data_IF_495104693203
#
_entry.id   IF_495104693203
#
_cell.length_a   1.000
_cell.length_b   1.000
_cell.length_c   1.000
_cell.angle_alpha   90.00
_cell.angle_beta   90.00
_cell.angle_gamma   90.00
#
_symmetry.space_group_name_H-M   'P 1'
#
loop_
_entity.id
_entity.type
_entity.pdbx_description
1 polymer ?
#
# COMPACT_ATOMS: atom_id res chain seq x y z
N UNK A 1 65.63 -38.93 -16.12
CA UNK A 1 64.24 -38.35 -16.55
C UNK A 1 63.67 -37.36 -15.56
N UNK A 2 63.82 -36.19 -16.22
CA UNK A 2 63.80 -34.89 -15.35
C UNK A 2 62.03 -34.60 -15.60
N UNK A 3 61.88 -34.08 -14.50
CA UNK A 3 60.37 -33.93 -14.19
C UNK A 3 59.85 -32.22 -15.28
N UNK A 4 59.17 -32.72 -16.23
CA UNK A 4 58.41 -31.36 -16.94
C UNK A 4 57.42 -30.30 -16.07
N UNK A 5 57.82 -29.56 -14.99
CA UNK A 5 56.93 -28.32 -14.40
C UNK A 5 56.99 -27.86 -15.78
N UNK A 6 55.99 -27.40 -16.26
CA UNK A 6 54.98 -26.54 -17.09
C UNK A 6 53.62 -25.93 -16.58
N UNK A 7 53.11 -25.36 -15.61
CA UNK A 7 52.18 -24.29 -15.28
C UNK A 7 52.15 -23.51 -16.31
N UNK A 8 51.39 -23.20 -17.30
CA UNK A 8 51.35 -22.85 -18.30
C UNK A 8 49.87 -21.47 -17.72
N UNK A 9 50.73 -20.22 -17.22
CA UNK A 9 50.51 -19.07 -16.67
C UNK A 9 49.10 -18.85 -17.30
N UNK A 10 48.93 -19.13 -18.58
CA UNK A 10 47.21 -17.93 -19.34
C UNK A 10 46.40 -19.44 -18.20
N UNK A 11 46.40 -20.23 -18.43
CA UNK A 11 45.09 -21.20 -18.21
C UNK A 11 45.29 -21.02 -16.76
N UNK A 12 45.74 -20.15 -15.60
CA UNK A 12 45.75 -20.01 -14.80
C UNK A 12 44.88 -18.63 -14.87
N UNK A 13 45.42 -17.76 -15.64
CA UNK A 13 44.94 -16.18 -15.56
C UNK A 13 42.92 -16.40 -16.16
N UNK A 14 42.82 -17.11 -17.08
CA UNK A 14 41.69 -17.64 -17.46
C UNK A 14 41.04 -17.86 -16.66
N UNK A 15 41.29 -18.78 -15.81
CA UNK A 15 40.98 -19.54 -14.46
C UNK A 15 40.26 -18.41 -13.44
N UNK A 16 41.29 -17.55 -13.15
CA UNK A 16 41.61 -16.14 -12.16
C UNK A 16 40.27 -15.67 -12.31
N UNK A 17 39.58 -15.45 -13.84
CA UNK A 17 39.34 -14.28 -14.81
C UNK A 17 37.47 -15.07 -14.23
N UNK A 18 37.63 -15.76 -15.01
CA UNK A 18 36.11 -17.11 -14.80
C UNK A 18 35.63 -17.09 -12.77
N UNK A 19 36.25 -17.21 -12.05
CA UNK A 19 36.14 -17.19 -10.98
C UNK A 19 35.66 -15.57 -10.61
N UNK A 20 36.17 -14.92 -11.03
CA UNK A 20 35.89 -13.15 -10.48
C UNK A 20 34.49 -12.81 -11.64
N UNK A 21 34.62 -12.79 -12.80
CA UNK A 21 33.18 -12.76 -12.93
C UNK A 21 32.31 -13.47 -12.07
N UNK A 22 32.15 -14.84 -12.19
CA UNK A 22 31.55 -15.71 -11.26
C UNK A 22 30.85 -14.35 -10.14
N UNK A 23 31.67 -14.31 -9.43
CA UNK A 23 31.95 -13.46 -8.22
C UNK A 23 31.17 -12.19 -8.64
N UNK A 24 31.38 -11.45 -9.38
CA UNK A 24 30.24 -10.48 -9.87
C UNK A 24 28.76 -10.26 -10.51
N UNK A 25 28.10 -11.73 -11.05
CA UNK A 25 27.26 -12.15 -11.03
C UNK A 25 26.71 -12.05 -10.05
N UNK A 26 27.30 -13.29 -8.81
CA UNK A 26 26.36 -13.08 -7.59
C UNK A 26 26.29 -11.50 -6.52
N UNK A 27 27.24 -11.38 -7.55
CA UNK A 27 26.99 -9.40 -6.35
C UNK A 27 25.97 -8.98 -7.28
N UNK A 28 25.95 -9.02 -8.78
CA UNK A 28 24.85 -8.28 -9.32
C UNK A 28 23.42 -8.90 -9.08
N UNK A 29 23.22 -10.41 -8.82
CA UNK A 29 22.11 -11.25 -8.42
C UNK A 29 21.45 -10.49 -6.91
N UNK A 30 22.95 -10.12 -6.00
CA UNK A 30 22.32 -9.47 -4.67
C UNK A 30 21.90 -8.21 -5.22
N UNK A 31 22.12 -7.16 -5.27
CA UNK A 31 21.73 -6.08 -5.70
C UNK A 31 20.47 -5.47 -6.34
N UNK A 32 20.41 -6.96 -7.14
CA UNK A 32 19.19 -7.09 -7.57
C UNK A 32 17.70 -7.01 -6.82
N UNK A 33 18.15 -8.24 -6.18
CA UNK A 33 17.24 -8.86 -4.72
C UNK A 33 16.96 -7.59 -3.77
N UNK A 34 18.20 -7.04 -3.58
CA UNK A 34 18.25 -5.68 -2.95
C UNK A 34 16.96 -4.61 -3.46
N UNK A 35 17.04 -4.21 -4.59
CA UNK A 35 16.49 -3.33 -4.83
C UNK A 35 15.03 -2.99 -5.23
N UNK A 36 14.42 -5.18 -5.20
CA UNK A 36 13.33 -5.68 -5.20
C UNK A 36 12.67 -5.49 -3.50
N UNK A 37 13.79 -5.99 -2.84
CA UNK A 37 13.18 -5.63 -1.31
C UNK A 37 12.83 -4.38 -1.22
N UNK A 38 13.57 -3.21 -1.20
CA UNK A 38 13.85 -2.13 -1.01
C UNK A 38 11.96 -1.39 -1.59
N UNK A 39 11.46 -1.75 -2.79
CA UNK A 39 10.38 -1.44 -3.74
C UNK A 39 8.57 -2.15 -2.87
N UNK A 40 9.20 -3.31 -1.81
CA UNK A 40 8.30 -3.83 -1.35
C UNK A 40 8.18 -3.42 -0.23
N UNK A 41 8.93 -3.03 0.63
CA UNK A 41 9.63 -2.34 1.96
C UNK A 41 8.59 -0.98 2.08
N UNK A 42 8.52 -0.13 0.98
CA UNK A 42 8.71 0.89 0.95
C UNK A 42 6.41 0.70 0.23
N UNK A 43 6.21 -0.52 0.03
CA UNK A 43 4.61 -0.89 -0.44
C UNK A 43 4.19 -0.42 1.50
N UNK A 44 4.88 -1.70 1.82
CA UNK A 44 4.38 -1.85 3.66
C UNK A 44 4.16 -0.71 4.25
N UNK A 45 5.67 0.18 4.33
CA UNK A 45 5.51 1.91 4.94
C UNK A 45 4.47 2.69 4.43
N UNK A 46 4.13 2.79 3.53
CA UNK A 46 3.04 3.61 2.57
C UNK A 46 1.76 3.12 3.49
N UNK A 47 1.60 1.66 3.24
CA UNK A 47 -0.04 1.08 3.86
C UNK A 47 0.05 1.39 5.15
N UNK A 48 1.07 1.36 6.40
CA UNK A 48 0.91 1.39 7.26
C UNK A 48 0.99 3.20 8.32
N UNK A 49 1.55 4.49 6.75
CA UNK A 49 1.53 5.58 6.81
C UNK A 49 0.22 5.87 6.56
N UNK A 50 -0.10 5.72 5.46
CA UNK A 50 -1.59 5.84 5.21
C UNK A 50 -3.23 5.78 5.95
N UNK A 51 -2.72 4.32 6.71
CA UNK A 51 -4.01 3.89 7.23
C UNK A 51 -3.77 4.23 9.12
N UNK A 52 -2.77 5.24 9.20
CA UNK A 52 -2.77 6.26 10.32
C UNK A 52 -3.64 7.37 10.01
N UNK A 53 -3.90 7.83 8.85
CA UNK A 53 -4.64 9.33 8.51
C UNK A 53 -5.91 8.62 8.24
N UNK A 54 -6.81 9.44 8.41
CA UNK A 54 -8.20 8.85 7.64
C UNK A 54 -8.44 9.77 6.51
N UNK A 55 -8.33 8.92 5.39
CA UNK A 55 -8.94 9.23 4.09
C UNK A 55 -8.74 8.13 3.12
N UNK A 56 -9.43 7.65 2.80
CA UNK A 56 -9.62 6.49 1.48
C UNK A 56 -8.46 7.00 0.14
N UNK A 57 -7.49 6.08 -0.33
CA UNK A 57 -7.47 5.72 -1.75
C UNK A 57 -7.31 4.23 -1.95
N UNK A 58 -7.85 3.90 -3.28
CA UNK A 58 -7.41 2.93 -3.98
C UNK A 58 -6.30 3.13 -4.70
N UNK A 59 -5.48 2.69 -4.01
CA UNK A 59 -4.01 1.92 -5.24
C UNK A 59 -4.10 0.62 -5.54
N UNK A 60 -4.31 0.31 -6.97
CA UNK A 60 -3.90 -0.50 -7.66
C UNK A 60 -2.50 -1.43 -7.65
N UNK A 61 -2.88 -2.50 -6.18
CA UNK A 61 -1.17 -3.25 -6.26
C UNK A 61 -1.63 -4.55 -7.09
N UNK A 62 0.31 -4.45 -7.38
CA UNK A 62 0.51 -5.47 -8.69
C UNK A 62 0.68 -6.96 -8.43
N UNK A 63 0.30 -7.89 -9.42
CA UNK A 63 0.00 -9.18 -9.04
C UNK A 63 1.29 -9.59 -9.12
N UNK A 64 1.82 -10.41 -8.04
CA UNK A 64 2.49 -11.92 -7.83
C UNK A 64 2.22 -12.56 -6.75
N UNK A 65 0.77 -13.69 -6.41
CA UNK A 65 0.83 -14.51 -5.12
C UNK A 65 -0.65 -14.90 -5.76
N UNK A 66 -0.71 -15.66 -7.18
CA UNK A 66 -1.99 -16.10 -7.61
C UNK A 66 -2.72 -17.40 -7.32
N UNK A 67 -2.27 -18.74 -7.07
CA UNK A 67 -3.05 -20.06 -6.17
C UNK A 67 -3.43 -19.72 -4.65
N UNK A 68 -2.96 -19.37 -4.12
CA UNK A 68 -3.86 -19.67 -2.59
C UNK A 68 -4.77 -17.92 -2.16
N UNK A 69 -4.60 -16.73 -2.71
CA UNK A 69 -4.98 -15.58 -2.76
C UNK A 69 -6.52 -15.82 -3.45
N UNK A 70 -6.49 -16.48 -4.71
CA UNK A 70 -7.46 -16.85 -5.08
C UNK A 70 -8.63 -17.54 -4.92
N UNK A 71 -8.01 -18.71 -3.67
CA UNK A 71 -9.57 -19.29 -3.18
C UNK A 71 -9.71 -18.77 -2.50
N UNK A 72 -8.68 -17.76 -1.24
CA UNK A 72 -9.71 -16.82 -0.40
C UNK A 72 -10.28 -15.89 -1.08
N UNK A 73 -10.30 -15.05 -2.22
CA UNK A 73 -10.69 -13.97 -2.86
C UNK A 73 -12.36 -14.80 -3.57
N UNK A 74 -12.12 -16.04 -3.65
CA UNK A 74 -13.35 -16.52 -4.60
C UNK A 74 -14.64 -16.84 -3.01
N UNK A 75 -14.09 -17.67 -1.88
CA UNK A 75 -14.98 -18.08 -1.05
C UNK A 75 -15.31 -16.53 -0.03
N UNK A 76 -14.56 -15.72 -0.11
CA UNK A 76 -15.00 -13.98 0.31
C UNK A 76 -16.17 -13.48 -0.20
N UNK A 77 -15.82 -13.55 -1.98
CA UNK A 77 -16.89 -13.14 -3.11
C UNK A 77 -18.31 -13.90 -3.26
N UNK A 78 -18.41 -15.60 -2.61
CA UNK A 78 -18.95 -16.45 -2.45
C UNK A 78 -20.05 -15.83 -1.23
N UNK A 79 -19.18 -16.10 -0.21
CA UNK A 79 -20.05 -15.44 0.84
C UNK A 79 -20.56 -13.76 1.04
N UNK A 80 -19.94 -13.13 0.24
CA UNK A 80 -20.79 -11.61 0.08
C UNK A 80 -21.62 -12.05 -1.19
N UNK A 81 -21.59 -12.56 -1.63
CA UNK A 81 -23.03 -13.09 -2.70
C UNK A 81 -24.20 -13.44 -2.35
N UNK A 82 -23.75 -14.32 -0.89
CA UNK A 82 -24.94 -15.12 -0.73
C UNK A 82 -25.59 -14.45 1.03
N UNK A 83 -24.80 -13.19 0.95
CA UNK A 83 -25.80 -12.30 1.95
C UNK A 83 -26.24 -11.12 1.64
N UNK A 84 -25.90 -11.49 0.36
CA UNK A 84 -26.81 -10.29 -1.00
C UNK A 84 -27.87 -11.00 -1.43
N UNK A 85 -28.04 -12.44 -1.34
CA UNK A 85 -29.20 -12.64 -1.72
C UNK A 85 -29.80 -13.11 -0.49
N UNK A 86 -29.77 -13.19 0.97
CA UNK A 86 -30.51 -13.33 2.00
C UNK A 86 -31.19 -12.01 2.17
N UNK A 87 -30.06 -10.86 2.03
CA UNK A 87 -30.80 -9.33 2.19
C UNK A 87 -32.16 -8.83 1.10
N UNK A 88 -31.89 -9.39 -0.10
CA UNK A 88 -32.73 -9.40 -1.07
C UNK A 88 -34.00 -10.26 -1.08
N UNK A 89 -33.97 -11.27 -0.47
CA UNK A 89 -35.06 -12.04 0.26
C UNK A 89 -35.71 -11.40 1.47
N UNK A 90 -35.28 -11.06 2.15
CA UNK A 90 -35.71 -10.11 3.40
C UNK A 90 -36.40 -8.56 3.16
N UNK A 91 -35.94 -8.11 1.87
CA UNK A 91 -36.27 -6.93 1.64
C UNK A 91 -37.56 -7.49 0.70
N UNK A 92 -37.83 -8.13 -0.44
CA UNK A 92 -38.82 -8.84 -0.86
C UNK A 92 -40.20 -9.44 -0.25
N UNK A 93 -39.21 -9.96 1.25
CA UNK A 93 -40.45 -9.92 2.28
C UNK A 93 -41.60 -8.63 2.65
N UNK A 94 -40.49 -7.66 3.35
CA UNK A 94 -40.91 -6.44 3.39
C UNK A 94 -42.27 -5.87 2.30
N UNK A 95 -42.06 -5.89 0.98
CA UNK A 95 -42.21 -5.48 0.06
C UNK A 95 -43.44 -6.32 -0.38
N UNK A 96 -43.55 -7.48 -0.04
CA UNK A 96 -44.90 -8.06 -0.09
C UNK A 96 -45.69 -7.90 1.12
N UNK A 97 -45.21 -7.74 2.14
CA UNK A 97 -46.22 -7.43 3.36
C UNK A 97 -46.86 -5.81 2.95
N UNK A 98 -46.08 -4.94 2.67
CA UNK A 98 -46.24 -3.54 2.12
C UNK A 98 -47.27 -3.43 1.08
N UNK A 99 -47.80 -4.65 -0.11
CA UNK A 99 -48.29 -4.66 -0.73
C UNK A 99 -49.55 -5.07 -0.54
N UNK A 100 -49.44 -6.14 0.50
CA UNK A 100 -50.88 -6.44 1.31
C UNK A 100 -51.29 -5.15 1.87
N UNK A 101 -50.72 -3.77 2.49
CA UNK A 101 -51.10 -2.99 3.17
C UNK A 101 -51.60 -2.00 1.93
N UNK A 102 -51.03 -1.66 0.74
CA UNK A 102 -51.53 -1.30 -0.62
C UNK A 102 -52.86 -1.39 -0.71
N UNK A 103 -53.19 -2.70 -0.91
CA UNK A 103 -54.14 -3.49 -1.71
C UNK A 103 -55.69 -3.39 -0.74
N UNK A 104 -55.38 -3.04 0.57
CA UNK A 104 -55.96 -3.11 1.29
C UNK A 104 -56.57 -1.60 1.05
N UNK A 105 -55.64 -0.63 1.02
CA UNK A 105 -56.58 0.90 1.04
C UNK A 105 -56.95 0.47 -0.86
N UNK A 106 -56.09 0.51 -1.61
CA UNK A 106 -56.71 0.68 -3.07
C UNK A 106 -58.52 0.01 -3.49
N UNK A 107 -58.56 -1.31 -2.13
CA UNK A 107 -59.66 -2.03 -2.56
C UNK A 107 -60.70 -1.11 -1.36
N UNK A 108 -60.28 0.04 -1.06
CA UNK A 108 -61.57 0.69 0.13
C UNK A 108 -62.57 1.36 -0.75
N UNK A 109 -63.66 1.67 -0.49
CA UNK A 109 -64.65 2.34 -1.54
C UNK A 109 -64.18 3.30 -1.66
N UNK A 110 -63.11 4.23 -1.11
CA UNK A 110 -63.48 5.69 -1.58
C UNK A 110 -61.70 5.84 -1.87
N UNK A 111 -61.65 4.52 -2.37
CA UNK A 111 -60.09 4.79 -2.93
C UNK A 111 -60.56 5.20 -4.81
N UNK A 112 -61.28 5.53 -4.87
CA UNK A 112 -62.09 5.34 -6.40
C UNK A 112 -61.09 6.56 -6.60
N UNK A 113 -60.90 8.08 -6.28
CA UNK A 113 -60.41 8.98 -6.92
C UNK A 113 -58.85 8.77 -7.30
N UNK A 114 -58.22 7.91 -6.76
CA UNK A 114 -56.66 7.97 -6.38
C UNK A 114 -56.40 6.38 -7.03
N UNK A 115 -57.25 6.31 -8.25
CA UNK A 115 -56.95 4.86 -8.56
C UNK A 115 -55.88 4.97 -10.03
N UNK A 116 -56.03 6.24 -10.68
CA UNK A 116 -55.66 6.15 -11.88
C UNK A 116 -55.37 7.55 -11.76
N UNK A 117 -53.99 8.42 -12.68
CA UNK A 117 -53.57 9.87 -13.22
C UNK A 117 -54.94 10.72 -13.02
N UNK A 118 -54.97 11.78 -12.56
CA UNK A 118 -55.76 12.62 -12.50
C UNK A 118 -56.06 13.28 -13.61
N UNK A 119 -57.31 13.04 -14.79
CA UNK A 119 -57.39 13.40 -15.71
C UNK A 119 -58.29 14.64 -15.83
N UNK A 120 -56.76 16.00 -16.04
CA UNK A 120 -57.19 17.43 -15.78
C UNK A 120 -57.52 18.03 -16.87
N UNK A 121 -57.84 17.20 -18.21
CA UNK A 121 -58.83 17.69 -19.27
C UNK A 121 -60.80 17.90 -19.26
N UNK A 122 -60.94 16.14 -18.47
CA UNK A 122 -61.52 15.81 -18.82
C UNK A 122 -62.56 16.72 -17.41
N UNK A 123 -61.76 16.80 -15.97
CA UNK A 123 -62.30 17.56 -15.09
C UNK A 123 -62.36 19.20 -15.18
N UNK A 124 -61.64 19.64 -16.33
CA UNK A 124 -61.15 21.33 -16.73
C UNK A 124 -60.40 22.22 -15.50
N UNK A 125 -59.17 21.21 -14.91
CA UNK A 125 -58.39 21.48 -13.86
C UNK A 125 -56.89 21.91 -14.62
N UNK A 126 -56.82 23.52 -15.25
CA UNK A 126 -56.21 24.05 -15.74
C UNK A 126 -55.25 24.14 -14.99
N UNK A 127 -55.30 24.55 -13.87
CA UNK A 127 -54.29 24.89 -13.12
C UNK A 127 -53.33 23.84 -11.93
N UNK A 128 -53.71 22.48 -12.32
CA UNK A 128 -53.18 21.20 -11.53
C UNK A 128 -51.76 21.15 -11.45
N UNK A 129 -51.60 21.22 -12.55
CA UNK A 129 -49.77 21.19 -12.73
C UNK A 129 -48.99 22.27 -12.36
N UNK A 130 -49.87 23.81 -11.79
CA UNK A 130 -49.01 24.36 -11.39
C UNK A 130 -48.94 24.22 -9.93
N UNK A 131 -49.91 23.69 -9.55
CA UNK A 131 -49.95 23.58 -8.22
C UNK A 131 -49.40 22.03 -7.32
N UNK A 132 -49.74 21.39 -8.00
CA UNK A 132 -48.83 19.53 -8.35
C UNK A 132 -47.65 19.39 -9.04
N UNK A 133 -46.48 19.39 -8.70
CA UNK A 133 -45.16 19.37 -8.79
C UNK A 133 -44.65 18.00 -9.38
N UNK A 134 -45.28 17.04 -8.69
CA UNK A 134 -45.12 15.57 -8.82
C UNK A 134 -46.57 14.85 -8.47
N UNK A 135 -47.57 14.76 -9.73
CA UNK A 135 -47.89 13.93 -9.86
C UNK A 135 -48.09 12.16 -9.41
N UNK A 136 -49.45 11.69 -8.22
CA UNK A 136 -49.05 10.32 -8.27
C UNK A 136 -50.23 9.94 -8.33
N UNK A 137 -50.29 8.44 -8.28
CA UNK A 137 -52.15 7.55 -8.13
C UNK A 137 -51.55 6.41 -8.15
N UNK A 138 -52.38 5.55 -7.47
CA UNK A 138 -52.17 3.98 -7.11
C UNK A 138 -52.08 3.15 -8.49
N UNK A 139 -52.57 3.59 -9.50
CA UNK A 139 -52.04 2.71 -10.90
C UNK A 139 -50.81 3.02 -10.52
N UNK A 140 -49.74 4.19 -11.23
CA UNK A 140 -48.73 4.47 -11.20
C UNK A 140 -47.75 3.74 -10.02
N UNK A 141 -47.93 3.85 -8.74
CA UNK A 141 -47.30 3.41 -8.05
C UNK A 141 -47.63 1.72 -8.34
N UNK A 142 -48.84 0.97 -8.26
CA UNK A 142 -48.89 -0.45 -8.84
C UNK A 142 -47.71 -1.02 -10.00
N UNK A 143 -47.73 0.09 -11.29
CA UNK A 143 -47.17 -0.36 -12.36
C UNK A 143 -45.72 -0.14 -11.66
N UNK A 144 -44.88 0.81 -11.29
CA UNK A 144 -43.93 0.55 -10.69
C UNK A 144 -43.27 -0.36 -9.49
N UNK A 145 -44.12 -0.57 -8.68
CA UNK A 145 -44.09 -1.82 -7.90
C UNK A 145 -43.60 -3.41 -8.91
N UNK A 146 -44.24 -3.39 -9.96
CA UNK A 146 -44.40 -4.68 -10.41
C UNK A 146 -43.32 -4.67 -12.22
N UNK A 147 -42.90 -3.30 -12.00
CA UNK A 147 -41.57 -3.24 -13.18
C UNK A 147 -40.54 -4.12 -12.84
N UNK A 148 -39.88 -4.44 -14.45
CA UNK A 148 -38.73 -5.65 -13.96
C UNK A 148 -37.73 -4.46 -15.53
N UNK A 149 -37.45 -3.31 -15.76
CA UNK A 149 -37.16 -2.70 -16.19
C UNK A 149 -35.41 -1.84 -15.99
N UNK A 150 -35.69 -2.12 -13.92
CA UNK A 150 -34.63 -1.27 -13.81
C UNK A 150 -35.95 -0.26 -12.67
N UNK A 151 -36.80 0.02 -13.25
CA UNK A 151 -37.66 1.73 -12.54
C UNK A 151 -38.21 0.99 -11.17
N UNK A 152 -38.09 -0.36 -10.86
CA UNK A 152 -38.51 -0.70 -9.86
C UNK A 152 -38.18 -0.18 -8.72
N UNK A 153 -39.45 -0.24 -7.69
CA UNK A 153 -38.86 0.72 -6.14
C UNK A 153 -37.84 -0.61 -5.43
N UNK A 154 -36.94 0.05 -4.63
CA UNK A 154 -35.62 -0.49 -4.24
C UNK A 154 -36.33 -1.16 -2.86
N UNK A 155 -37.13 -0.22 -2.29
CA UNK A 155 -37.31 -0.72 -1.20
C UNK A 155 -38.98 -0.27 -0.68
N UNK A 156 -39.53 -0.73 0.79
CA UNK A 156 -40.54 0.01 1.50
C UNK A 156 -41.00 1.25 1.39
N UNK A 157 -39.67 2.02 2.01
CA UNK A 157 -39.81 3.60 1.98
C UNK A 157 -40.12 4.20 0.95
N UNK A 158 -39.77 4.44 -0.37
CA UNK A 158 -39.77 5.05 -1.59
C UNK A 158 -41.45 4.32 -1.92
N UNK A 159 -41.94 3.37 -1.64
CA UNK A 159 -43.24 2.92 -2.21
C UNK A 159 -44.27 4.44 -1.19
N UNK A 160 -43.73 3.64 0.65
CA UNK A 160 -44.52 4.71 1.05
C UNK A 160 -44.07 6.11 1.03
N UNK A 161 -43.31 6.86 0.09
CA UNK A 161 -43.19 7.66 0.31
C UNK A 161 -44.38 8.29 -0.88
N UNK A 162 -44.38 7.41 -2.42
CA UNK A 162 -44.82 7.85 -3.63
C UNK A 162 -46.62 7.71 -3.32
N UNK A 163 -47.13 6.94 -1.90
CA UNK A 163 -48.37 6.72 -1.33
C UNK A 163 -48.83 7.63 -0.80
N UNK A 164 -47.96 8.30 0.29
CA UNK A 164 -48.60 9.40 0.84
C UNK A 164 -48.45 10.76 -0.26
N UNK A 165 -47.51 10.66 -1.17
CA UNK A 165 -47.96 11.97 -2.08
C UNK A 165 -48.71 12.24 -2.85
N UNK A 166 -49.73 10.77 -2.97
CA UNK A 166 -51.39 10.48 -3.53
C UNK A 166 -52.10 11.37 -2.69
N UNK A 167 -51.96 11.24 -1.51
CA UNK A 167 -53.02 12.08 -0.79
C UNK A 167 -52.34 13.00 -0.48
N UNK A 168 -51.06 13.72 -0.18
CA UNK A 168 -50.80 15.02 0.12
C UNK A 168 -51.16 16.20 -0.87
N UNK A 169 -50.82 15.27 -2.59
CA UNK A 169 -51.29 15.90 -3.62
C UNK A 169 -52.85 16.46 -3.74
N UNK A 170 -53.78 15.29 -3.28
CA UNK A 170 -54.94 15.71 -3.07
C UNK A 170 -55.69 16.96 -2.12
N UNK A 171 -54.96 16.54 -0.85
CA UNK A 171 -55.33 17.62 0.37
C UNK A 171 -54.74 18.93 -0.05
N UNK A 172 -53.48 19.06 -0.92
CA UNK A 172 -52.68 20.25 -1.35
C UNK A 172 -54.04 20.95 -2.26
N UNK A 173 -54.67 20.13 -3.60
CA UNK A 173 -55.20 20.53 -3.93
C UNK A 173 -56.71 21.30 -3.96
N UNK A 174 -57.13 20.17 -3.11
CA UNK A 174 -58.84 20.22 -2.77
C UNK A 174 -58.69 20.90 -1.59
N UNK A 175 -59.55 21.66 -1.42
CA UNK A 175 -60.05 22.39 -0.13
C UNK A 175 -60.46 21.35 1.16
N UNK A 176 -60.87 21.87 2.26
CA UNK A 176 -60.68 20.77 3.34
C UNK A 176 -62.04 20.37 3.42
N UNK A 177 -63.18 21.17 3.14
CA UNK A 177 -64.40 20.84 2.86
C UNK A 177 -64.47 19.79 1.66
N UNK A 178 -64.08 19.56 1.03
CA UNK A 178 -64.47 18.52 -0.20
C UNK A 178 -64.06 17.48 -0.15
N UNK A 179 -64.94 16.49 -0.89
CA UNK A 179 -64.84 15.02 -0.31
C UNK A 179 -63.55 14.58 -0.74
N UNK A 180 -63.16 15.05 -1.78
CA UNK A 180 -61.77 14.59 -2.31
C UNK A 180 -60.19 14.66 -0.95
N UNK A 181 -61.40 15.84 -0.43
CA UNK A 181 -60.07 16.04 0.63
C UNK A 181 -60.06 15.10 1.94
N UNK A 182 -61.09 14.85 2.15
CA UNK A 182 -61.95 14.09 3.34
C UNK A 182 -61.63 13.25 2.76
N UNK A 183 -62.02 11.84 2.12
CA UNK A 183 -61.41 11.10 1.22
C UNK A 183 -59.84 10.80 1.51
N UNK A 184 -59.31 11.21 1.50
CA UNK A 184 -57.46 11.23 0.69
C UNK A 184 -57.05 11.49 2.30
N UNK A 185 -57.53 12.21 3.17
CA UNK A 185 -57.30 12.19 4.60
C UNK A 185 -57.48 11.28 5.25
N UNK A 186 -58.85 10.26 5.45
CA UNK A 186 -59.47 9.34 5.82
C UNK A 186 -58.15 8.23 5.36
N UNK A 187 -58.61 7.89 4.24
CA UNK A 187 -57.75 7.06 3.55
C UNK A 187 -56.30 6.99 4.03
N UNK A 188 -55.37 8.19 4.53
CA UNK A 188 -54.02 8.63 4.53
C UNK A 188 -53.78 7.97 6.13
N UNK A 189 -54.92 8.12 7.07
CA UNK A 189 -54.83 8.20 8.60
C UNK A 189 -54.60 6.41 8.66
N UNK A 190 -55.94 5.96 7.63
CA UNK A 190 -55.52 4.08 7.76
C UNK A 190 -54.23 3.73 6.78
N UNK A 191 -53.98 3.99 6.18
CA UNK A 191 -52.41 3.94 5.58
C UNK A 191 -51.57 3.61 6.76
N UNK A 192 -51.75 4.83 7.57
CA UNK A 192 -50.31 5.30 8.06
C UNK A 192 -50.45 4.27 9.87
N UNK A 193 -51.49 4.08 10.45
CA UNK A 193 -51.75 2.97 10.94
C UNK A 193 -51.59 1.90 10.71
N UNK A 194 -51.76 0.88 9.57
CA UNK A 194 -51.27 -0.28 8.78
C UNK A 194 -49.87 -0.03 8.61
N UNK A 195 -49.27 1.02 7.99
CA UNK A 195 -47.53 1.31 8.60
C UNK A 195 -46.60 1.06 9.48
N UNK A 196 -47.25 2.16 10.81
CA UNK A 196 -47.23 1.84 12.07
C UNK A 196 -46.82 0.16 12.30
N UNK A 197 -47.85 -0.55 11.98
CA UNK A 197 -47.42 -2.19 12.24
C UNK A 197 -46.17 -2.64 11.52
N UNK A 198 -46.18 -2.27 10.41
CA UNK A 198 -44.73 -3.13 9.41
C UNK A 198 -43.60 -2.19 9.98
N UNK A 199 -43.80 -1.08 10.58
CA UNK A 199 -42.40 -0.15 9.91
C UNK A 199 -41.25 -0.76 11.05
N UNK A 200 -41.70 -1.12 12.28
CA UNK A 200 -40.00 -1.87 13.60
C UNK A 200 -39.53 -3.09 12.26
N UNK A 201 -40.16 -3.92 11.59
CA UNK A 201 -39.42 -4.74 10.80
C UNK A 201 -38.80 -4.19 9.69
N UNK A 202 -39.11 -3.09 8.86
CA UNK A 202 -38.25 -1.95 8.11
C UNK A 202 -37.48 -1.64 9.18
N UNK A 203 -37.28 -1.36 9.96
CA UNK A 203 -36.26 -0.12 10.64
C UNK A 203 -35.31 -1.66 11.17
N UNK A 204 -35.86 -2.74 11.66
CA UNK A 204 -35.20 -3.58 11.96
C UNK A 204 -33.72 -4.00 10.56
N UNK A 205 -34.85 -4.04 9.54
CA UNK A 205 -34.01 -4.73 8.42
C UNK A 205 -32.99 -3.72 7.83
N UNK A 206 -32.91 -2.89 8.17
CA UNK A 206 -32.57 -1.42 7.88
C UNK A 206 -31.53 -1.26 8.71
N UNK A 207 -31.52 -1.30 9.94
CA UNK A 207 -30.49 -1.80 10.77
C UNK A 207 -29.51 -2.56 10.35
N UNK A 208 -30.06 -3.70 10.60
CA UNK A 208 -29.42 -5.20 10.55
C UNK A 208 -28.46 -5.51 8.88
N UNK A 209 -28.74 -4.25 8.02
CA UNK A 209 -27.91 -3.91 6.65
C UNK A 209 -26.87 -3.27 6.88
N UNK A 210 -27.01 -1.97 7.68
CA UNK A 210 -25.88 -1.47 8.23
C UNK A 210 -24.68 -2.11 8.95
N UNK A 211 -25.39 -3.23 9.79
CA UNK A 211 -24.28 -3.80 10.75
C UNK A 211 -23.77 -5.04 9.97
N UNK A 212 -24.54 -5.45 8.79
CA UNK A 212 -24.02 -6.60 7.82
C UNK A 212 -22.56 -5.92 7.06
N UNK A 213 -23.40 -4.65 6.64
CA UNK A 213 -22.26 -3.67 5.90
C UNK A 213 -20.64 -3.21 6.94
N UNK A 214 -20.70 -2.42 7.85
CA UNK A 214 -19.94 -2.52 8.72
C UNK A 214 -19.25 -3.69 9.03
N UNK A 215 -19.62 -5.03 8.70
CA UNK A 215 -18.91 -6.28 9.62
C UNK A 215 -18.27 -6.27 8.04
N UNK A 216 -18.72 -6.35 7.03
CA UNK A 216 -18.05 -6.36 5.71
C UNK A 216 -16.96 -6.13 5.47
N UNK A 217 -16.86 -4.31 5.69
CA UNK A 217 -15.87 -3.68 5.84
C UNK A 217 -14.49 -4.07 7.18
N UNK A 218 -15.35 -3.77 7.88
CA UNK A 218 -14.26 -4.29 9.03
C UNK A 218 -13.24 -5.22 8.76
N UNK A 219 -14.21 -6.34 8.13
CA UNK A 219 -13.73 -7.67 7.66
C UNK A 219 -12.41 -8.05 6.35
N UNK A 220 -12.65 -6.79 5.36
CA UNK A 220 -11.55 -6.52 4.51
C UNK A 220 -11.11 -5.80 4.65
N UNK A 221 -11.15 -4.82 5.74
CA UNK A 221 -9.57 -4.16 6.40
C UNK A 221 -8.64 -4.86 7.04
N UNK A 222 -9.70 -6.45 7.93
CA UNK A 222 -8.38 -7.13 8.60
C UNK A 222 -7.49 -8.02 7.20
N UNK A 223 -8.63 -8.30 6.64
CA UNK A 223 -7.73 -9.32 5.59
C UNK A 223 -6.93 -8.22 4.71
N UNK A 224 -6.99 -7.09 4.72
CA UNK A 224 -6.08 -6.00 3.82
C UNK A 224 -4.60 -6.14 4.81
N UNK A 225 -4.91 -5.43 6.34
CA UNK A 225 -3.83 -5.46 7.14
C UNK A 225 -3.46 -6.82 7.29
N UNK A 226 -3.50 -8.26 7.68
CA UNK A 226 -3.54 -9.93 7.68
C UNK A 226 -2.72 -9.95 6.43
N UNK A 227 -2.52 -9.50 4.97
CA UNK A 227 -1.65 -9.45 3.86
C UNK A 227 -0.37 -8.68 3.81
N UNK A 228 -0.18 -7.54 3.92
CA UNK A 228 1.08 -6.32 4.35
C UNK A 228 1.25 -7.12 5.88
N UNK A 229 0.64 -7.65 6.89
CA UNK A 229 1.59 -8.18 7.81
C UNK A 229 2.66 -9.80 7.67
N UNK A 230 1.60 -10.11 6.61
CA UNK A 230 2.41 -11.10 5.84
C UNK A 230 3.75 -11.27 4.69
N UNK A 231 3.23 -9.78 4.12
CA UNK A 231 4.41 -9.35 3.83
C UNK A 231 5.63 -9.14 4.25
N UNK A 232 5.23 -8.09 5.10
CA UNK A 232 6.67 -7.75 6.05
C UNK A 232 7.16 -8.51 7.08
N UNK A 233 6.36 -9.73 6.96
CA UNK A 233 7.10 -11.06 7.66
C UNK A 233 8.09 -11.66 6.49
N UNK A 234 7.24 -12.08 5.51
CA UNK A 234 8.52 -12.41 4.33
C UNK A 234 9.65 -11.05 3.87
N UNK A 235 9.21 -10.23 3.82
CA UNK A 235 10.30 -9.76 3.93
C UNK A 235 11.66 -9.30 4.77
N UNK A 236 11.33 -9.57 6.28
CA UNK A 236 12.04 -9.64 7.45
C UNK A 236 12.75 -10.92 6.97
N UNK A 237 12.42 -11.97 6.54
CA UNK A 237 12.74 -13.37 6.37
C UNK A 237 13.51 -13.49 5.18
N UNK A 238 13.05 -12.64 3.66
CA UNK A 238 14.31 -12.48 2.51
C UNK A 238 15.15 -11.90 3.22
N UNK A 239 15.16 -11.08 4.15
CA UNK A 239 16.69 -10.18 4.33
C UNK A 239 17.59 -10.99 5.24
N UNK A 240 16.77 -11.97 6.15
CA UNK A 240 18.26 -12.81 6.95
C UNK A 240 18.75 -13.86 5.82
N UNK A 241 18.36 -14.11 5.14
CA UNK A 241 18.86 -14.88 3.97
C UNK A 241 19.60 -14.45 2.88
N UNK A 242 19.53 -12.83 3.13
CA UNK A 242 20.54 -12.08 1.79
C UNK A 242 21.87 -11.80 3.03
N UNK A 243 21.50 -11.29 4.08
CA UNK A 243 22.72 -11.04 5.01
C UNK A 243 23.37 -12.54 5.00
N UNK A 244 22.98 -14.08 5.51
CA UNK A 244 23.49 -15.54 5.22
C UNK A 244 24.23 -15.13 3.79
N UNK A 245 23.51 -14.47 2.86
CA UNK A 245 24.69 -15.22 1.39
C UNK A 245 25.59 -14.27 1.41
N UNK A 246 25.52 -12.63 1.71
CA UNK A 246 26.62 -11.92 1.41
C UNK A 246 27.60 -12.25 3.13
N UNK A 247 27.59 -13.11 3.93
CA UNK A 247 28.37 -13.74 4.93
C UNK A 247 29.20 -14.90 4.34
N UNK A 248 28.74 -15.51 3.64
CA UNK A 248 28.94 -16.73 2.80
C UNK A 248 29.88 -16.41 2.00
N UNK A 249 29.93 -15.23 0.80
CA UNK A 249 30.06 -14.86 0.26
C UNK A 249 31.38 -14.33 0.37
N UNK A 250 31.15 -13.22 1.31
CA UNK A 250 32.55 -12.48 1.93
C UNK A 250 33.36 -13.42 2.59
N UNK A 251 33.07 -14.49 3.24
CA UNK A 251 33.91 -15.93 3.66
C UNK A 251 34.69 -15.99 2.26
N UNK A 252 33.69 -16.52 1.45
CA UNK A 252 34.63 -17.06 0.04
C UNK A 252 35.46 -16.43 -0.78
N UNK A 253 35.51 -15.06 -1.07
CA UNK A 253 36.33 -14.32 -1.07
C UNK A 253 37.45 -14.00 -0.10
N UNK A 254 37.50 -14.29 0.78
CA UNK A 254 38.46 -14.58 2.12
C UNK A 254 39.20 -15.12 1.50
N UNK A 255 38.85 -16.45 1.66
CA UNK A 255 39.67 -17.49 1.86
C UNK A 255 40.49 -17.60 0.09
N UNK A 256 39.84 -17.19 -0.61
CA UNK A 256 40.40 -17.36 -2.10
C UNK A 256 41.51 -15.91 -2.31
N UNK A 257 41.45 -15.27 -1.53
CA UNK A 257 42.59 -14.22 -1.54
C UNK A 257 43.99 -14.66 -0.94
N UNK A 258 44.81 -13.82 -1.75
CA UNK A 258 46.03 -14.24 -2.06
C UNK A 258 46.74 -13.70 -0.72
N UNK A 259 47.72 -14.32 -0.06
CA UNK A 259 48.48 -13.79 1.10
C UNK A 259 49.39 -12.59 0.35
N UNK A 260 49.10 -11.31 1.71
CA UNK A 260 49.77 -10.04 1.04
C UNK A 260 51.58 -10.50 1.64
N UNK A 261 52.29 -9.81 1.06
CA UNK A 261 53.87 -10.39 1.09
C UNK A 261 54.01 -9.33 2.14
N UNK A 262 55.27 -9.81 2.71
CA UNK A 262 55.97 -8.60 3.27
C UNK A 262 56.55 -7.43 2.94
N UNK A 263 56.40 -7.90 1.57
CA UNK A 263 56.85 -6.69 0.91
C UNK A 263 55.99 -5.60 0.55
N UNK A 264 54.76 -6.04 0.32
CA UNK A 264 53.53 -5.22 -0.20
C UNK A 264 53.29 -4.99 1.21
N UNK A 265 53.26 -5.45 2.15
CA UNK A 265 53.06 -4.77 3.82
C UNK A 265 53.46 -4.08 3.97
N UNK A 266 54.92 -3.58 3.71
CA UNK A 266 55.83 -2.35 4.13
C UNK A 266 55.38 -1.70 3.19
N UNK A 267 55.12 -1.77 1.63
CA UNK A 267 54.75 -0.64 0.82
C UNK A 267 53.16 -0.02 0.78
N UNK A 268 52.52 -0.63 1.99
CA UNK A 268 51.14 -0.07 2.91
C UNK A 268 51.28 0.58 3.62
N UNK A 269 51.96 -0.14 4.50
CA UNK A 269 52.49 0.96 5.82
C UNK A 269 52.86 2.05 5.25
N UNK A 270 54.50 1.98 4.28
CA UNK A 270 54.47 3.64 3.97
C UNK A 270 53.59 4.47 3.42
N UNK A 271 52.86 3.82 2.72
CA UNK A 271 51.76 4.69 1.64
C UNK A 271 50.63 5.06 2.33
N UNK A 272 50.17 4.39 3.79
CA UNK A 272 49.26 5.02 5.24
C UNK A 272 50.03 6.27 5.41
N UNK A 273 51.16 6.40 5.53
CA UNK A 273 51.81 7.57 6.00
C UNK A 273 51.55 8.65 4.90
N UNK A 274 51.10 8.48 3.98
CA UNK A 274 51.54 9.74 3.15
C UNK A 274 49.83 10.54 2.78
N UNK A 275 48.64 9.66 3.53
CA UNK A 275 47.75 9.90 3.44
C UNK A 275 47.44 11.21 3.98
N UNK A 276 46.11 12.15 3.66
CA UNK A 276 45.59 12.89 4.04
C UNK A 276 45.11 12.61 5.20
N UNK A 277 44.60 13.78 6.54
CA UNK A 277 44.04 13.35 7.75
C UNK A 277 43.15 12.65 8.04
N UNK A 278 42.56 13.23 6.85
CA UNK A 278 40.71 12.53 6.77
C UNK A 278 40.18 11.30 5.87
N UNK A 279 41.66 10.81 5.33
CA UNK A 279 41.46 9.36 4.84
C UNK A 279 42.40 9.02 5.47
N UNK A 280 43.43 9.15 6.40
CA UNK A 280 43.59 8.29 7.36
C UNK A 280 42.73 7.39 8.52
N UNK A 281 42.16 9.00 8.98
CA UNK A 281 41.03 8.36 9.94
C UNK A 281 40.20 7.36 9.50
N UNK A 282 39.26 7.32 8.05
CA UNK A 282 38.87 5.93 7.14
C UNK A 282 39.76 4.69 7.08
N UNK A 283 41.26 5.23 6.72
CA UNK A 283 41.53 4.36 6.52
C UNK A 283 42.16 3.17 8.28
N UNK A 284 42.14 3.67 9.49
CA UNK A 284 42.05 3.25 10.28
C UNK A 284 40.73 2.74 11.11
N UNK A 285 39.12 3.37 10.76
CA UNK A 285 38.06 2.58 10.72
C UNK A 285 37.80 1.42 10.28
N UNK A 286 39.01 1.46 8.73
CA UNK A 286 38.61 -0.48 8.68
C UNK A 286 39.42 -1.81 9.21
N UNK A 287 40.57 -0.53 9.87
CA UNK A 287 41.03 -1.81 10.85
C UNK A 287 40.29 -1.75 11.96
N UNK A 288 39.57 -1.02 12.54
CA UNK A 288 38.69 -1.39 13.95
C UNK A 288 37.83 -2.37 13.56
N UNK A 289 37.57 -2.10 12.58
CA UNK A 289 35.80 -2.84 12.03
C UNK A 289 36.09 -4.56 12.32
N UNK A 290 37.41 -4.72 12.18
CA UNK A 290 37.89 -6.43 12.32
C UNK A 290 38.86 -6.74 13.86
N UNK A 291 38.90 -5.10 14.61
CA UNK A 291 39.86 -5.60 15.46
C UNK A 291 39.25 -4.86 16.55
N UNK A 292 38.76 -4.48 17.09
CA UNK A 292 37.47 -4.08 18.16
C UNK A 292 38.04 -3.73 19.41
N UNK A 293 39.37 -3.97 19.62
CA UNK A 293 40.65 -3.12 20.74
C UNK A 293 41.33 -2.07 20.28
N UNK A 294 40.78 -2.04 18.65
CA UNK A 294 41.90 -0.98 18.39
C UNK A 294 40.73 0.30 18.85
N UNK A 295 42.03 1.31 18.83
CA UNK A 295 41.09 3.06 18.93
C UNK A 295 41.34 3.84 17.57
N UNK A 296 40.67 4.00 16.78
CA UNK A 296 41.23 4.59 15.68
C UNK A 296 41.26 6.35 16.37
N UNK A 297 40.51 6.92 16.93
CA UNK A 297 40.24 8.28 17.58
C UNK A 297 41.70 8.61 18.20
N UNK A 298 42.09 7.93 19.05
CA UNK A 298 43.69 8.12 19.73
C UNK A 298 44.27 9.30 18.83
N UNK A 299 45.04 10.12 19.27
CA UNK A 299 45.92 10.86 19.20
C UNK A 299 47.62 10.28 18.33
N UNK A 300 47.95 9.15 18.83
CA UNK A 300 48.65 8.09 18.08
C UNK A 300 48.43 7.14 18.64
N UNK A 301 48.27 6.45 17.45
CA UNK A 301 47.72 5.21 16.94
C UNK A 301 49.00 4.08 16.64
N UNK A 302 49.62 2.90 17.16
CA UNK A 302 50.50 1.98 17.05
C UNK A 302 49.49 0.99 15.88
N UNK A 303 50.12 0.90 14.78
CA UNK A 303 49.68 0.09 13.84
C UNK A 303 50.49 -0.87 13.59
N UNK A 304 50.34 -1.99 14.00
CA UNK A 304 51.24 -3.56 13.53
C UNK A 304 50.19 -3.72 12.49
N UNK A 305 51.47 -3.91 11.17
CA UNK A 305 50.39 -4.03 9.72
C UNK A 305 50.55 -6.14 9.40
N UNK A 306 51.29 -5.93 10.18
CA UNK A 306 51.74 -7.76 10.31
C UNK A 306 50.48 -8.67 10.74
N UNK A 307 50.40 -8.36 12.49
CA UNK A 307 48.96 -9.32 12.74
C UNK A 307 47.68 -8.66 12.60
N UNK A 308 47.44 -8.04 11.34
CA UNK A 308 46.53 -7.56 10.50
C UNK A 308 45.80 -9.18 9.79
N UNK A 309 44.54 -9.37 9.69
CA UNK A 309 44.05 -9.98 9.19
C UNK A 309 43.84 -9.96 7.58
N UNK A 310 44.23 -10.82 6.56
CA UNK A 310 43.91 -10.66 5.20
C UNK A 310 43.18 -9.62 4.69
N UNK A 311 41.78 -9.86 5.39
CA UNK A 311 40.83 -9.19 4.32
C UNK A 311 41.29 -7.55 4.74
N UNK A 312 41.52 -7.54 6.20
CA UNK A 312 41.84 -5.97 6.56
C UNK A 312 42.62 -5.55 5.29
N UNK A 313 44.44 -6.13 5.29
CA UNK A 313 44.66 -5.40 4.57
C UNK A 313 44.73 -5.24 3.37
N UNK A 314 44.04 -6.15 2.53
CA UNK A 314 43.21 -5.93 1.07
C UNK A 314 42.18 -4.81 1.03
N UNK A 315 41.76 -5.06 2.00
CA UNK A 315 40.61 -3.46 2.17
C UNK A 315 41.40 -2.01 2.34
N UNK A 316 42.07 -2.37 3.05
CA UNK A 316 43.44 -0.60 3.01
C UNK A 316 43.64 -0.46 1.64
N UNK A 317 44.81 -1.39 1.47
CA UNK A 317 45.06 -1.69 0.44
C UNK A 317 44.94 -0.82 -0.88
N UNK A 318 43.37 -1.65 -1.39
CA UNK A 318 42.69 -0.66 -2.04
C UNK A 318 42.14 0.51 -1.76
N UNK A 319 41.51 1.04 -0.29
CA UNK A 319 41.29 2.22 0.04
C UNK A 319 42.79 3.22 -0.23
N UNK A 320 43.39 2.88 0.27
CA UNK A 320 44.66 3.82 0.16
C UNK A 320 45.26 4.23 -1.15
N UNK A 321 45.18 3.17 -2.09
CA UNK A 321 45.56 3.11 -3.23
C UNK A 321 44.76 4.28 -4.18
N UNK A 322 43.24 4.00 -3.87
CA UNK A 322 42.02 5.03 -4.38
C UNK A 322 42.78 6.40 -3.75
N UNK A 323 42.27 6.81 -2.58
CA UNK A 323 42.64 7.71 -1.79
C UNK A 323 44.02 8.82 -2.24
N UNK A 324 45.00 8.27 -2.62
CA UNK A 324 46.57 8.52 -3.13
C UNK A 324 45.75 8.78 -4.30
N UNK A 325 45.39 7.97 -5.12
CA UNK A 325 45.18 8.58 -6.79
C UNK A 325 44.13 10.08 -7.14
N UNK A 326 43.18 9.95 -5.74
CA UNK A 326 42.58 11.16 -5.39
C UNK A 326 43.37 12.48 -5.43
N UNK A 327 44.30 12.46 -4.56
CA UNK A 327 45.20 12.93 -4.12
C UNK A 327 46.15 13.63 -5.21
N UNK A 328 46.99 12.56 -5.94
CA UNK A 328 47.56 13.33 -7.02
C UNK A 328 46.69 13.49 -8.06
N UNK A 329 45.67 13.65 -8.85
CA UNK A 329 44.53 14.50 -9.27
C UNK A 329 44.53 15.86 -8.85
N UNK A 330 44.45 16.25 -7.01
CA UNK A 330 43.88 17.41 -6.81
C UNK A 330 45.53 18.22 -7.25
N UNK A 331 46.46 17.48 -7.22
CA UNK A 331 47.61 18.41 -7.41
C UNK A 331 47.79 18.54 -8.72
N UNK A 332 47.28 18.35 -9.59
CA UNK A 332 47.51 18.46 -11.37
C UNK A 332 46.95 19.49 -12.04
N UNK A 333 45.82 20.20 -11.02
CA UNK A 333 44.35 20.59 -11.89
C UNK A 333 44.58 22.33 -11.50
N UNK A 334 45.03 23.00 -11.98
CA UNK A 334 45.23 24.15 -11.71
C UNK A 334 45.83 25.04 -12.99
N UNK A 335 44.35 24.92 -13.82
CA UNK A 335 44.50 25.74 -15.19
C UNK A 335 42.65 25.88 -15.97
N UNK A 336 42.06 26.74 -16.00
CA UNK A 336 41.41 27.17 -16.71
C UNK A 336 40.05 26.43 -16.92
N UNK A 337 38.93 27.35 -16.92
CA UNK A 337 37.14 27.00 -17.62
C UNK A 337 36.65 25.93 -17.24
N UNK A 338 35.38 26.29 -16.78
CA UNK A 338 33.92 26.64 -17.24
C UNK A 338 33.18 25.13 -17.64
N UNK A 339 32.34 24.68 -17.10
CA UNK A 339 30.55 24.86 -17.09
C UNK A 339 30.69 23.16 -17.60
N UNK A 340 29.48 21.90 -17.02
CA UNK A 340 28.49 21.57 -16.93
C UNK A 340 28.25 20.66 -16.21
N UNK A 341 26.62 21.24 -15.31
CA UNK A 341 26.64 20.03 -14.46
C UNK A 341 26.10 18.86 -15.15
N UNK A 342 26.01 17.90 -13.94
CA UNK A 342 24.59 16.69 -14.23
C UNK A 342 24.68 16.27 -12.37
N UNK A 343 23.45 16.80 -11.96
CA UNK A 343 22.80 16.14 -10.81
C UNK A 343 22.86 14.83 -10.11
N UNK A 344 23.18 14.25 -8.97
CA UNK A 344 22.45 13.44 -8.55
C UNK A 344 22.23 13.76 -6.80
N UNK A 345 21.52 12.87 -6.43
CA UNK A 345 20.57 13.66 -5.26
C UNK A 345 21.53 12.77 -3.98
N UNK A 346 21.89 13.56 -3.13
CA UNK A 346 21.54 14.21 -1.39
C UNK A 346 20.83 13.07 -1.05
N UNK A 347 22.34 12.47 -0.25
CA UNK A 347 22.10 11.77 1.30
C UNK A 347 21.18 13.03 2.44
N UNK A 348 20.64 11.71 3.31
CA UNK A 348 19.74 12.28 4.03
C UNK A 348 20.44 12.83 5.49
N UNK A 349 20.41 14.36 6.24
CA UNK A 349 21.36 14.60 7.26
C UNK A 349 21.18 13.97 8.50
N UNK A 350 21.93 13.43 8.76
CA UNK A 350 22.00 14.04 10.91
C UNK A 350 23.07 14.94 11.14
N UNK A 351 22.74 16.26 12.05
CA UNK A 351 23.48 16.72 12.34
C UNK A 351 23.60 16.89 14.07
N UNK A 352 25.16 16.86 14.01
CA UNK A 352 25.41 17.57 15.47
C UNK A 352 27.20 17.94 15.10
N UNK A 353 27.33 19.50 15.77
CA UNK A 353 28.02 20.17 14.99
C UNK A 353 29.38 19.78 15.97
N UNK A 354 30.81 19.32 15.34
CA UNK A 354 32.07 19.40 15.62
C UNK A 354 32.96 20.40 15.76
N UNK A 355 32.98 21.24 16.23
CA UNK A 355 34.60 22.07 16.25
C UNK A 355 35.85 21.81 15.42
N UNK A 356 36.13 21.78 14.54
CA UNK A 356 37.43 21.29 13.95
C UNK A 356 38.42 22.25 14.89
N UNK A 357 39.42 21.52 15.64
CA UNK A 357 40.47 21.80 15.45
C UNK A 357 41.75 20.94 14.78
N UNK A 358 42.03 21.30 13.78
CA UNK A 358 43.13 20.68 12.82
C UNK A 358 43.97 19.92 13.54
N UNK A 359 44.37 18.75 14.12
CA UNK A 359 45.24 18.15 14.94
C UNK A 359 45.80 16.94 14.08
N UNK A 360 47.21 17.25 13.60
CA UNK A 360 48.17 16.32 13.07
C UNK A 360 47.91 15.08 13.49
N UNK A 361 47.30 13.72 13.08
CA UNK A 361 47.41 12.80 13.72
C UNK A 361 49.40 12.05 13.60
N UNK A 362 49.40 11.03 14.21
CA UNK A 362 50.99 10.27 14.24
C UNK A 362 50.81 8.85 14.34
N UNK A 363 51.36 8.34 13.10
CA UNK A 363 51.04 6.96 13.35
C UNK A 363 52.97 6.49 12.68
N UNK A 364 52.79 5.15 13.83
CA UNK A 364 53.78 4.62 13.53
C UNK A 364 53.38 3.38 12.85
N UNK A 365 54.16 2.61 12.28
CA UNK A 365 53.55 1.06 11.32
C UNK A 365 54.94 0.46 11.57
N UNK A 366 55.09 -0.15 12.61
CA UNK A 366 56.12 -1.74 13.07
C UNK A 366 55.73 -2.99 11.91
#
# INVERSE_FOLDING_TARGET
MEPISSSNPDLRKVAVAAEVEGFGCSVDEISAKVDTLEKRVNEVERFYLTTGSPQLTNSKGSSIVKDKQLNLLKKQQQDASRREVTATKRMQELMRQFASIFRQITQHEWAWPFKEPVDVESLGLHDYYQVIEKPMDFGTIKNKMEAKDGTAYKNVREIYADVRLVFKNAMKYNDDKDDVHVMAKTLLEKFEEKWLKLLPKVVEEEKRRVDEEAEARLHTKLAQEAAYASMAKDLSTELVEIDLYLKDLREMVVQKCRKMSSGDKRKLGTALTHLSPDDLSKALEIVAQNNPSFQPSAQEVDLDIDAQSECTLWRLKVFVKEALKVQGKSSEGIAGNKVTASKRNREISDAVPKTNAKRTKKLSCL
#
